data_IF_116812640269
#
_entry.id   IF_116812640269
#
_cell.length_a   1.000
_cell.length_b   1.000
_cell.length_c   1.000
_cell.angle_alpha   90.00
_cell.angle_beta   90.00
_cell.angle_gamma   90.00
#
_symmetry.space_group_name_H-M   'P 1'
#
loop_
_entity.id
_entity.type
_entity.pdbx_description
1 polymer ?
#
# COMPACT_ATOMS: atom_id res chain seq x y z
N UNK A 1 -6.70 24.87 -2.23
CA UNK A 1 -7.38 23.45 -2.53
C UNK A 1 -6.32 22.81 -3.46
N UNK A 2 -5.01 22.27 -3.42
CA UNK A 2 -4.64 21.90 -4.34
C UNK A 2 -4.66 20.64 -4.95
N UNK A 3 -5.21 20.93 -6.27
CA UNK A 3 -5.52 19.80 -7.43
C UNK A 3 -4.46 18.44 -7.07
N UNK A 4 -3.38 18.93 -6.49
CA UNK A 4 -2.60 17.03 -6.42
C UNK A 4 -2.79 16.52 -5.33
N UNK A 5 -4.06 16.82 -4.28
CA UNK A 5 -4.51 16.32 -3.50
C UNK A 5 -5.54 14.66 -3.93
N UNK A 6 -5.66 15.08 -5.28
CA UNK A 6 -6.43 13.82 -5.86
C UNK A 6 -5.75 12.93 -6.89
N UNK A 7 -4.47 13.19 -7.01
CA UNK A 7 -4.28 12.67 -8.10
C UNK A 7 -3.37 10.97 -7.61
N UNK A 8 -3.60 9.91 -8.43
CA UNK A 8 -2.80 8.32 -8.27
C UNK A 8 -1.08 9.03 -8.02
N UNK A 9 -0.92 7.98 -7.47
CA UNK A 9 0.86 7.74 -7.75
C UNK A 9 0.91 6.27 -8.02
N UNK A 10 1.77 6.57 -9.51
CA UNK A 10 2.37 5.21 -10.36
C UNK A 10 3.10 4.52 -9.35
N UNK A 11 3.64 3.72 -9.71
CA UNK A 11 4.54 2.43 -9.79
C UNK A 11 5.62 3.25 -10.49
N UNK A 12 7.45 3.21 -10.14
CA UNK A 12 8.46 3.99 -10.82
C UNK A 12 8.84 2.99 -11.01
N UNK A 13 8.45 1.34 -11.03
CA UNK A 13 9.21 -0.09 -10.71
C UNK A 13 10.74 0.01 -10.80
N UNK A 14 11.41 0.97 -10.71
CA UNK A 14 12.96 0.73 -10.15
C UNK A 14 13.06 1.21 -8.39
N UNK A 15 12.44 1.44 -7.52
CA UNK A 15 12.20 1.88 -6.11
C UNK A 15 10.93 1.46 -5.65
N UNK A 16 11.80 0.36 -4.75
CA UNK A 16 10.47 -0.71 -4.14
C UNK A 16 9.18 0.28 -3.04
N UNK A 17 10.06 0.92 -2.36
CA UNK A 17 8.83 1.79 -2.35
C UNK A 17 7.29 2.43 -2.90
N UNK A 18 8.07 2.75 -4.24
CA UNK A 18 6.82 3.29 -4.90
C UNK A 18 5.44 2.65 -4.90
N UNK A 19 5.85 0.68 -4.91
CA UNK A 19 4.70 0.27 -4.90
C UNK A 19 3.60 0.10 -3.25
N UNK A 20 4.36 0.39 -2.57
CA UNK A 20 3.80 0.87 -1.02
C UNK A 20 3.08 2.12 -1.27
N UNK A 21 3.30 3.37 -1.50
CA UNK A 21 3.27 4.65 -1.75
C UNK A 21 2.14 4.48 -2.90
N UNK A 22 2.07 3.67 -4.09
CA UNK A 22 0.46 3.46 -4.99
C UNK A 22 -0.37 2.96 -4.00
N UNK A 23 -0.01 1.79 -3.21
CA UNK A 23 -0.94 1.24 -2.53
C UNK A 23 -1.37 1.99 -1.57
N UNK A 24 -0.57 2.79 -0.62
CA UNK A 24 -1.33 3.98 0.52
C UNK A 24 -1.90 4.84 -0.72
N UNK A 25 -1.72 5.43 -1.52
CA UNK A 25 -2.26 6.43 -2.49
C UNK A 25 -4.25 5.73 -2.84
N UNK A 26 -3.82 4.63 -3.40
CA UNK A 26 -5.30 3.79 -3.56
C UNK A 26 -5.66 4.00 -2.68
N UNK A 27 -5.67 3.33 -1.55
CA UNK A 27 -6.98 3.28 -0.51
C UNK A 27 -7.01 4.64 -0.05
N UNK A 28 -6.78 5.35 0.22
CA UNK A 28 -6.99 7.16 0.93
C UNK A 28 -7.75 7.47 -1.06
N UNK A 29 -7.57 6.57 -2.22
CA UNK A 29 -8.49 7.21 -3.39
C UNK A 29 -9.65 5.87 -3.50
N UNK A 30 -9.80 4.75 -2.43
CA UNK A 30 -11.02 3.96 -2.36
C UNK A 30 -12.46 4.50 -3.33
N UNK A 31 -13.17 5.47 -2.21
CA UNK A 31 -14.14 6.08 -2.90
C UNK A 31 -14.24 6.77 -4.30
N UNK A 32 -12.94 7.15 -4.79
CA UNK A 32 -12.64 7.73 -6.35
C UNK A 32 -12.64 6.61 -7.51
N UNK A 33 -11.80 5.89 -6.64
CA UNK A 33 -11.48 4.25 -8.01
C UNK A 33 -12.91 3.64 -7.75
N UNK A 34 -13.58 3.80 -6.98
CA UNK A 34 -14.64 2.84 -6.61
C UNK A 34 -15.81 3.66 -8.20
N UNK A 35 -15.72 4.93 -7.49
CA UNK A 35 -17.10 5.57 -8.40
C UNK A 35 -16.23 5.98 -10.12
N UNK A 36 -15.54 5.93 -10.69
CA UNK A 36 -14.79 5.80 -11.72
C UNK A 36 -15.20 4.36 -12.41
N UNK A 37 -15.25 2.92 -11.93
CA UNK A 37 -15.22 1.89 -12.12
C UNK A 37 -16.88 1.76 -12.22
N UNK A 38 -17.90 1.75 -11.16
CA UNK A 38 -19.00 1.87 -11.11
C UNK A 38 -19.63 3.46 -12.23
N UNK A 39 -19.27 4.04 -12.70
CA UNK A 39 -19.27 5.17 -13.85
C UNK A 39 -19.30 4.53 -15.16
N UNK A 40 -17.93 3.48 -14.92
CA UNK A 40 -17.52 2.88 -16.56
C UNK A 40 -18.35 1.57 -16.69
N UNK A 41 -18.86 0.63 -15.74
CA UNK A 41 -19.70 -0.20 -15.38
C UNK A 41 -21.04 0.27 -16.23
N UNK A 42 -21.82 1.43 -15.50
CA UNK A 42 -23.13 1.64 -16.02
C UNK A 42 -23.25 2.32 -17.11
N UNK A 43 -21.92 2.74 -17.91
CA UNK A 43 -22.09 3.33 -19.07
C UNK A 43 -21.83 1.95 -20.23
N UNK A 44 -21.53 1.48 -19.93
CA UNK A 44 -21.04 -0.17 -19.96
C UNK A 44 -22.66 -0.84 -20.92
N UNK A 45 -23.37 -0.95 -19.31
CA UNK A 45 -24.75 -1.61 -19.37
C UNK A 45 -25.66 -0.63 -20.14
N UNK A 46 -25.50 0.79 -19.97
CA UNK A 46 -26.78 1.43 -21.03
C UNK A 46 -26.10 1.49 -22.49
N UNK A 47 -24.50 0.88 -23.07
CA UNK A 47 -24.34 0.51 -24.83
C UNK A 47 -25.22 -0.74 -24.73
N UNK A 48 -25.89 -1.42 -23.54
CA UNK A 48 -26.24 -2.76 -24.19
C UNK A 48 -24.98 -3.49 -24.30
N UNK A 49 -24.34 -3.71 -23.27
CA UNK A 49 -22.42 -4.23 -23.43
C UNK A 49 -22.13 -4.75 -25.09
N UNK A 50 -22.80 -3.50 -25.82
CA UNK A 50 -22.64 -3.78 -27.23
C UNK A 50 -20.89 -2.88 -27.78
N UNK A 51 -20.14 -2.18 -27.25
CA UNK A 51 -19.12 -2.05 -26.99
C UNK A 51 -18.19 -2.83 -26.48
N UNK A 52 -16.67 -3.04 -26.62
CA UNK A 52 -16.19 -3.42 -25.96
C UNK A 52 -16.32 -2.86 -24.51
N UNK A 53 -15.94 -4.33 -23.63
CA UNK A 53 -15.94 -4.15 -22.08
C UNK A 53 -14.50 -3.30 -21.93
N UNK A 54 -14.61 -2.18 -20.93
CA UNK A 54 -13.74 -1.45 -20.42
C UNK A 54 -13.01 -2.72 -19.43
N UNK A 55 -11.39 -2.69 -19.93
CA UNK A 55 -10.46 -3.43 -19.30
C UNK A 55 -10.40 -2.92 -17.58
N UNK A 56 -10.69 -1.81 -16.90
CA UNK A 56 -11.10 -1.33 -15.95
C UNK A 56 -12.13 -2.03 -14.71
N UNK A 57 -12.83 -2.80 -16.07
CA UNK A 57 -13.61 -3.44 -14.71
C UNK A 57 -13.36 -4.85 -14.62
N UNK A 58 -12.28 -5.61 -15.80
CA UNK A 58 -11.60 -6.67 -15.50
C UNK A 58 -11.00 -6.53 -13.90
N UNK A 59 -10.24 -5.14 -13.79
CA UNK A 59 -9.28 -5.11 -12.57
C UNK A 59 -10.11 -4.36 -11.28
N UNK A 60 -11.52 -4.46 -11.75
CA UNK A 60 -12.06 -4.34 -10.43
C UNK A 60 -12.27 -4.92 -9.13
N UNK A 61 -11.29 -4.44 -8.58
CA UNK A 61 -11.24 -4.44 -6.63
C UNK A 61 -12.78 -4.78 -6.17
N UNK A 62 -13.24 -5.78 -5.11
CA UNK A 62 -14.20 -6.12 -4.84
C UNK A 62 -13.92 -5.54 -3.47
N UNK A 63 -14.66 -5.52 -2.07
CA UNK A 63 -14.25 -4.71 -0.73
C UNK A 63 -13.70 -5.78 -0.08
N UNK A 64 -13.63 -7.16 -0.15
CA UNK A 64 -12.59 -8.19 0.33
C UNK A 64 -11.37 -8.08 0.19
N UNK A 65 -11.54 -7.69 -1.37
CA UNK A 65 -9.84 -7.42 -1.72
C UNK A 65 -9.27 -5.80 -1.46
N UNK A 66 -10.51 -5.16 -1.05
CA UNK A 66 -9.64 -3.78 -0.31
C UNK A 66 -9.32 -3.90 0.71
N UNK A 67 -9.83 -5.02 1.88
CA UNK A 67 -9.37 -5.85 2.97
C UNK A 67 -7.99 -5.93 3.06
N UNK A 68 -7.75 -6.49 2.18
CA UNK A 68 -6.79 -7.43 1.57
C UNK A 68 -5.37 -6.78 1.30
N UNK A 69 -5.42 -5.72 0.80
CA UNK A 69 -4.98 -4.55 0.38
C UNK A 69 -4.92 -3.45 1.83
N UNK A 70 -5.52 -3.41 2.77
CA UNK A 70 -5.05 -2.75 3.83
C UNK A 70 -4.05 -3.92 4.83
N UNK A 71 -4.52 -4.91 4.64
CA UNK A 71 -3.69 -6.36 5.61
C UNK A 71 -2.50 -5.91 4.98
N UNK A 72 -2.25 -5.64 3.64
CA UNK A 72 -1.14 -5.82 2.88
C UNK A 72 0.06 -4.42 3.21
N UNK A 73 -1.16 -3.08 3.18
CA UNK A 73 -0.07 -1.97 3.99
C UNK A 73 0.23 -2.62 5.37
N UNK A 74 -0.36 -2.91 6.14
CA UNK A 74 0.20 -2.96 7.48
C UNK A 74 1.26 -3.87 7.74
N UNK A 75 1.34 -4.95 7.15
CA UNK A 75 2.43 -5.96 6.80
C UNK A 75 3.61 -4.84 5.98
N UNK A 76 3.57 -3.97 5.17
CA UNK A 76 4.47 -3.74 4.62
C UNK A 76 5.12 -2.22 4.87
N UNK A 77 4.46 -1.81 5.49
CA UNK A 77 4.71 -0.38 6.25
C UNK A 77 6.00 -0.21 6.91
N UNK A 78 5.85 -1.27 8.35
CA UNK A 78 7.42 -0.82 8.83
C UNK A 78 8.49 -1.19 7.67
N UNK A 79 8.71 -1.92 6.64
CA UNK A 79 9.40 -2.33 5.18
C UNK A 79 9.99 -0.93 5.00
N UNK A 80 8.93 -0.06 4.34
CA UNK A 80 8.94 1.01 4.00
C UNK A 80 9.66 2.05 4.73
N UNK A 81 9.52 2.33 6.01
CA UNK A 81 9.75 3.41 7.27
C UNK A 81 11.16 2.88 7.75
N UNK A 82 11.69 1.48 7.70
CA UNK A 82 13.14 1.12 8.34
C UNK A 82 14.06 1.70 7.20
N UNK A 83 13.61 0.91 5.43
CA UNK A 83 14.68 1.37 4.07
C UNK A 83 14.48 2.83 4.18
N UNK A 84 13.79 3.40 4.88
CA UNK A 84 14.14 5.34 3.96
C UNK A 84 14.86 5.57 5.00
N UNK A 85 15.05 5.18 6.40
CA UNK A 85 16.02 5.02 7.43
C UNK A 85 17.35 5.28 7.31
N UNK A 86 17.28 3.55 6.86
CA UNK A 86 18.64 3.21 5.97
C UNK A 86 19.30 3.09 4.89
N UNK A 87 18.45 4.11 4.19
CA UNK A 87 19.24 4.87 3.42
C UNK A 87 20.32 5.82 3.25
N UNK A 88 20.80 5.80 4.30
CA UNK A 88 22.42 6.41 4.41
C UNK A 88 21.85 8.24 4.27
N UNK A 89 20.68 8.90 4.51
CA UNK A 89 21.32 10.05 4.95
C UNK A 89 20.59 10.07 6.47
N UNK A 90 21.80 9.92 6.99
CA UNK A 90 22.18 10.37 8.45
C UNK A 90 21.42 11.50 9.08
N UNK A 91 21.17 11.56 9.55
CA UNK A 91 19.98 12.70 10.47
C UNK A 91 21.10 12.95 11.87
N UNK A 92 22.16 14.23 11.71
CA UNK A 92 22.84 14.43 13.36
C UNK A 92 21.26 15.21 13.91
N UNK A 93 21.76 14.90 15.29
CA UNK A 93 21.29 15.74 16.35
C UNK A 93 22.33 17.27 16.21
N UNK A 94 20.97 18.08 17.08
CA UNK A 94 22.02 19.65 17.34
C UNK A 94 23.58 19.57 17.84
N UNK A 95 23.77 18.75 18.82
CA UNK A 95 25.24 18.53 18.74
C UNK A 95 26.20 17.74 17.74
N UNK A 96 25.64 17.41 16.74
CA UNK A 96 26.36 16.73 15.21
C UNK A 96 27.26 15.43 15.39
N UNK A 97 25.80 14.66 16.90
CA UNK A 97 26.24 12.99 16.85
C UNK A 97 24.84 12.60 15.73
N UNK A 98 25.59 11.52 15.17
CA UNK A 98 24.67 10.91 14.27
C UNK A 98 23.38 9.91 14.88
N UNK A 99 22.10 10.18 14.35
CA UNK A 99 20.89 10.05 15.31
C UNK A 99 20.54 8.48 14.59
N UNK A 100 20.29 8.94 13.44
CA UNK A 100 19.87 7.62 12.78
C UNK A 100 20.96 7.51 10.98
N UNK A 101 20.87 6.15 10.36
CA UNK A 101 21.69 5.79 8.99
C UNK A 101 22.73 5.46 9.15
N UNK A 102 22.96 4.74 10.84
CA UNK A 102 24.52 4.63 11.03
C UNK A 102 24.61 2.81 10.88
N UNK A 103 25.87 2.10 10.34
CA UNK A 103 25.84 0.73 10.09
C UNK A 103 25.00 -0.24 10.97
N UNK A 104 25.35 0.42 12.68
CA UNK A 104 24.92 0.02 13.89
C UNK A 104 23.52 -0.41 14.12
N UNK A 105 22.66 0.76 13.49
CA UNK A 105 20.99 0.41 13.50
C UNK A 105 20.79 -1.13 11.90
N UNK A 106 21.48 -1.48 11.50
CA UNK A 106 21.05 -2.92 10.81
C UNK A 106 20.65 -3.95 11.50
N UNK A 107 21.51 -4.30 12.87
CA UNK A 107 20.61 -5.35 13.04
C UNK A 107 19.30 -4.97 13.77
N UNK A 108 19.35 -4.25 14.71
CA UNK A 108 18.07 -3.88 15.67
C UNK A 108 17.02 -3.65 14.77
N UNK A 109 16.99 -3.08 13.07
CA UNK A 109 16.05 -2.50 12.18
C UNK A 109 15.24 -4.27 11.83
N UNK A 110 16.22 -5.11 11.87
CA UNK A 110 16.12 -7.10 11.38
C UNK A 110 15.46 -7.51 12.53
N UNK A 111 15.94 -6.89 14.19
CA UNK A 111 15.02 -7.65 14.80
C UNK A 111 13.95 -7.30 14.98
N UNK A 112 13.22 -5.76 14.65
CA UNK A 112 12.12 -5.17 15.09
C UNK A 112 11.39 -5.90 13.74
N UNK A 113 11.89 -5.62 12.84
CA UNK A 113 10.86 -6.05 11.13
C UNK A 113 10.11 -7.41 11.54
N UNK A 114 11.24 -8.68 12.44
CA UNK A 114 10.83 -10.03 12.32
C UNK A 114 10.21 -10.23 13.80
N UNK A 115 10.23 -9.50 14.68
CA UNK A 115 9.20 -9.44 15.85
C UNK A 115 7.63 -8.70 15.07
N UNK A 116 7.83 -7.76 14.38
CA UNK A 116 6.48 -7.54 13.81
C UNK A 116 6.13 -8.43 12.90
N UNK A 117 6.67 -9.26 11.53
CA UNK A 117 5.73 -10.21 11.39
C UNK A 117 5.81 -11.20 12.01
N UNK A 118 6.08 -11.33 13.03
CA UNK A 118 6.11 -12.78 14.17
C UNK A 118 4.38 -12.00 14.60
N UNK A 119 4.62 -10.98 15.23
CA UNK A 119 3.58 -10.77 16.23
C UNK A 119 2.44 -10.54 15.07
N UNK A 120 2.53 -10.05 13.64
CA UNK A 120 1.47 -10.48 12.85
C UNK A 120 0.65 -11.57 12.66
N UNK A 121 1.65 -12.23 12.32
CA UNK A 121 1.12 -14.23 12.50
C UNK A 121 0.93 -14.73 13.68
N UNK A 122 1.13 -14.26 14.69
CA UNK A 122 0.47 -14.85 16.14
C UNK A 122 -0.91 -14.13 16.00
N UNK A 123 -1.53 -13.08 15.85
CA UNK A 123 -2.35 -12.28 15.38
C UNK A 123 -3.19 -13.00 15.02
N UNK A 124 -2.79 -13.38 13.61
CA UNK A 124 -3.07 -13.31 12.96
C UNK A 124 -3.22 -15.30 12.56
N UNK A 125 -4.39 -16.10 13.03
CA UNK A 125 -5.10 -16.80 12.43
C UNK A 125 -6.37 -16.58 11.23
N UNK A 126 -5.08 -15.99 10.13
CA UNK A 126 -5.69 -14.60 9.49
C UNK A 126 -6.62 -14.99 8.14
N UNK A 127 -7.03 -16.36 8.14
CA UNK A 127 -7.98 -16.79 6.85
C UNK A 127 -9.04 -17.77 7.43
N UNK A 128 -8.65 -17.99 8.38
CA UNK A 128 -9.95 -18.64 9.42
C UNK A 128 -11.26 -18.92 9.58
N UNK A 129 -11.36 -17.68 9.25
CA UNK A 129 -12.64 -17.03 9.57
C UNK A 129 -13.56 -16.42 8.32
N UNK A 130 -13.02 -16.44 7.28
CA UNK A 130 -13.41 -16.64 5.72
C UNK A 130 -13.81 -18.02 4.69
N UNK A 131 -14.17 -18.47 5.67
CA UNK A 131 -14.58 -19.70 5.31
C UNK A 131 -15.84 -20.30 6.44
N UNK A 132 -16.88 -19.30 6.24
CA UNK A 132 -18.18 -19.88 6.19
C UNK A 132 -18.58 -19.64 5.04
N UNK A 133 -19.52 -20.71 4.79
CA UNK A 133 -20.20 -21.40 3.30
C UNK A 133 -21.77 -20.17 3.30
#
# INVERSE_FOLDING_TARGET
>A
MDSLEFWPIADNETRWNSRHRMIVRALLLRRCFNRIVEKAERAWDRSKRKSAKPTMLDDKLSEEDWDVVEVFIQIVRPFDEISVRLQGNPKTSEDDHVISGSSWEYFPSFEYLLAHLQELKQGQDLMSHCTCA
#
